data_IF_277975368341
#
_entry.id   IF_277975368341
#
_cell.length_a   1.000
_cell.length_b   1.000
_cell.length_c   1.000
_cell.angle_alpha   90.00
_cell.angle_beta   90.00
_cell.angle_gamma   90.00
#
_symmetry.space_group_name_H-M   'P 1'
#
loop_
_entity.id
_entity.type
_entity.pdbx_description
1 polymer ?
#
# COMPACT_ATOMS: atom_id res chain seq x y z
N UNK A 1 13.80 23.70 -9.51
CA UNK A 1 13.95 22.57 -8.39
C UNK A 1 13.86 24.05 -7.28
N UNK A 2 12.77 23.84 -6.50
CA UNK A 2 12.79 24.88 -5.57
C UNK A 2 13.80 24.55 -4.57
N UNK A 3 14.29 25.51 -4.44
CA UNK A 3 16.16 25.56 -3.30
C UNK A 3 15.95 25.34 -1.78
N UNK A 4 14.62 25.72 -1.36
CA UNK A 4 14.11 25.58 0.00
C UNK A 4 13.90 23.75 0.48
N UNK A 5 13.86 22.77 -0.74
CA UNK A 5 13.08 21.17 -0.77
C UNK A 5 14.20 20.79 -1.13
N UNK A 6 15.37 21.10 -1.37
CA UNK A 6 16.42 20.56 -1.85
C UNK A 6 16.99 19.66 -0.71
N UNK A 7 17.06 18.01 -0.89
CA UNK A 7 17.45 17.14 0.00
C UNK A 7 19.24 17.25 0.38
N UNK A 8 19.59 17.73 -1.11
CA UNK A 8 20.95 17.15 -1.53
C UNK A 8 21.48 18.51 -0.73
N UNK A 9 21.16 19.50 -0.31
CA UNK A 9 21.06 21.06 0.02
C UNK A 9 21.23 21.16 1.52
N UNK A 10 20.48 20.04 2.47
CA UNK A 10 19.85 20.17 3.61
C UNK A 10 18.61 21.62 3.80
N UNK A 11 18.00 21.96 2.12
CA UNK A 11 17.18 23.24 2.57
C UNK A 11 16.32 23.23 3.66
N UNK A 12 15.95 24.74 4.30
CA UNK A 12 15.44 24.91 5.05
C UNK A 12 14.02 24.07 6.07
N UNK A 13 13.72 23.53 4.93
CA UNK A 13 12.34 22.41 4.98
C UNK A 13 12.63 21.20 5.31
N UNK A 14 13.51 21.17 5.16
CA UNK A 14 14.47 19.53 5.75
C UNK A 14 14.46 19.26 7.38
N UNK A 15 14.70 18.36 7.61
CA UNK A 15 14.93 18.07 8.59
C UNK A 15 16.44 17.51 9.07
N UNK A 16 17.19 16.69 10.42
CA UNK A 16 18.25 16.25 10.70
C UNK A 16 18.20 14.72 10.30
N UNK A 17 16.62 14.74 9.85
CA UNK A 17 16.58 13.35 9.31
C UNK A 17 16.34 12.81 7.73
N UNK A 18 16.70 13.86 7.10
CA UNK A 18 16.57 13.73 5.45
C UNK A 18 15.00 13.83 5.34
N UNK A 19 14.50 14.05 6.21
CA UNK A 19 12.57 14.18 5.82
C UNK A 19 12.54 15.53 5.97
N UNK A 20 11.01 15.42 5.03
CA UNK A 20 10.36 16.70 5.38
C UNK A 20 9.73 17.50 6.91
N UNK A 21 10.44 18.26 7.53
CA UNK A 21 9.50 18.76 8.45
C UNK A 21 8.61 18.55 9.02
N UNK A 22 7.70 19.20 8.30
CA UNK A 22 6.10 18.94 8.34
C UNK A 22 6.05 17.22 8.62
N UNK A 23 6.10 16.71 7.55
CA UNK A 23 6.23 14.98 7.60
C UNK A 23 7.02 13.76 8.41
N UNK A 24 7.98 14.77 8.95
CA UNK A 24 8.77 13.73 10.24
C UNK A 24 8.28 13.52 11.60
N UNK A 25 7.93 12.43 11.69
CA UNK A 25 7.32 11.23 12.92
C UNK A 25 8.32 12.08 14.18
N UNK A 26 9.81 12.01 14.07
CA UNK A 26 10.90 12.06 15.09
C UNK A 26 10.52 13.39 15.32
N UNK A 27 10.17 14.16 14.77
CA UNK A 27 10.26 16.08 14.98
C UNK A 27 8.86 16.03 15.49
N UNK A 28 8.00 15.40 15.38
CA UNK A 28 6.62 15.68 15.53
C UNK A 28 5.97 16.64 14.42
N UNK A 29 6.35 17.08 13.26
CA UNK A 29 6.23 17.67 12.35
C UNK A 29 4.61 18.05 12.57
N UNK A 30 4.19 19.24 11.75
CA UNK A 30 3.02 19.75 12.10
C UNK A 30 2.13 18.83 10.86
N UNK A 31 2.18 18.15 10.19
CA UNK A 31 1.59 17.22 9.29
C UNK A 31 1.25 15.70 10.30
N UNK A 32 1.98 15.12 11.10
CA UNK A 32 1.95 14.20 12.31
C UNK A 32 0.97 14.62 13.31
N UNK A 33 0.04 13.85 13.70
CA UNK A 33 -0.60 13.67 14.82
C UNK A 33 -0.27 13.42 16.03
N UNK A 34 -0.52 13.13 17.23
CA UNK A 34 -0.38 12.84 18.10
C UNK A 34 -0.45 11.43 18.34
N UNK A 35 -1.13 10.81 17.80
CA UNK A 35 -0.98 9.27 17.27
C UNK A 35 0.10 9.05 16.40
N UNK A 36 1.03 9.68 16.17
CA UNK A 36 2.63 9.60 15.06
C UNK A 36 1.92 8.62 13.68
N UNK A 37 0.86 9.42 13.31
CA UNK A 37 0.26 9.30 11.84
C UNK A 37 0.12 10.20 11.04
N UNK A 38 -0.01 10.27 9.80
CA UNK A 38 -0.45 11.74 9.07
C UNK A 38 -2.08 12.26 9.35
N UNK A 39 -1.87 13.72 9.89
CA UNK A 39 -3.25 14.05 10.35
C UNK A 39 -4.33 13.80 9.43
N UNK A 40 -4.30 13.88 8.39
CA UNK A 40 -4.67 14.09 7.32
C UNK A 40 -5.69 12.52 7.18
N UNK A 41 -5.00 11.35 7.33
CA UNK A 41 -5.61 9.94 7.03
C UNK A 41 -5.75 9.70 8.77
N UNK A 42 -5.37 10.38 9.87
CA UNK A 42 -5.64 9.97 11.30
C UNK A 42 -7.12 10.08 11.73
N UNK A 43 -7.91 8.42 11.40
CA UNK A 43 -9.22 8.48 12.10
C UNK A 43 -9.74 8.63 13.08
N UNK A 44 -8.64 8.59 14.49
CA UNK A 44 -8.88 8.92 15.65
C UNK A 44 -8.68 10.57 15.73
N UNK A 45 -8.39 11.24 14.55
CA UNK A 45 -8.50 12.65 14.77
C UNK A 45 -9.44 13.28 13.84
N UNK A 46 -10.13 12.34 13.43
CA UNK A 46 -11.02 12.82 12.28
C UNK A 46 -10.64 13.23 11.16
N UNK A 47 -9.62 12.76 10.46
CA UNK A 47 -8.57 13.50 10.03
C UNK A 47 -9.54 13.54 8.04
N UNK A 48 -9.27 15.05 7.71
CA UNK A 48 -9.90 14.95 6.33
C UNK A 48 -10.19 13.72 5.10
N UNK A 49 -8.85 13.07 5.08
CA UNK A 49 -8.89 11.52 4.12
C UNK A 49 -9.71 10.73 4.46
N UNK A 50 -10.66 10.39 5.40
CA UNK A 50 -11.25 9.82 6.11
C UNK A 50 -12.12 10.23 5.92
N UNK A 51 -13.25 9.00 5.42
CA UNK A 51 -15.09 9.31 5.33
C UNK A 51 -15.68 9.24 6.51
N UNK A 52 -16.74 8.91 6.22
CA UNK A 52 -17.97 9.05 7.69
C UNK A 52 -17.85 7.02 7.84
N UNK A 53 -17.87 6.93 6.47
CA UNK A 53 -17.47 4.88 6.92
C UNK A 53 -16.28 4.42 7.63
N UNK A 54 -15.49 5.55 8.06
CA UNK A 54 -13.91 5.19 8.69
C UNK A 54 -13.04 4.44 7.65
N UNK A 55 -13.37 4.53 5.86
CA UNK A 55 -12.69 4.24 5.29
C UNK A 55 -11.89 5.04 4.37
N UNK A 56 -10.69 5.20 3.85
CA UNK A 56 -9.87 6.33 2.91
C UNK A 56 -10.64 6.58 1.99
N UNK A 57 -10.99 8.31 2.16
CA UNK A 57 -12.18 8.51 1.12
C UNK A 57 -12.16 8.27 -0.47
N UNK A 58 -10.89 8.53 -0.76
CA UNK A 58 -10.64 8.30 -2.43
C UNK A 58 -10.46 6.74 -2.49
N UNK A 59 -10.51 5.55 -1.11
CA UNK A 59 -11.17 4.25 -1.85
C UNK A 59 -11.75 3.99 -1.29
N UNK A 60 -13.05 4.71 -0.71
CA UNK A 60 -14.31 4.62 -0.01
C UNK A 60 -15.25 3.79 -1.50
N UNK A 61 -16.01 2.62 -1.78
CA UNK A 61 -16.82 2.40 -2.29
C UNK A 61 -17.79 2.96 -2.71
N UNK A 62 -18.79 3.20 -1.07
CA UNK A 62 -19.71 3.70 -0.50
C UNK A 62 -19.86 5.64 -0.85
N UNK A 63 -18.86 5.90 -1.03
CA UNK A 63 -18.82 7.34 -1.15
C UNK A 63 -17.97 7.85 -2.85
N UNK A 64 -18.20 6.46 -3.49
CA UNK A 64 -17.77 6.48 -4.78
C UNK A 64 -16.40 7.35 -5.14
N UNK A 65 -15.50 6.82 -3.94
CA UNK A 65 -13.97 7.40 -4.07
C UNK A 65 -13.42 7.18 -5.63
N UNK A 66 -12.34 8.65 -5.47
CA UNK A 66 -11.27 8.46 -6.82
C UNK A 66 -10.42 7.31 -7.35
N UNK A 67 -10.14 6.60 -6.31
CA UNK A 67 -10.15 5.22 -7.06
C UNK A 67 -10.71 4.20 -7.32
N UNK A 68 -12.45 3.99 -7.13
CA UNK A 68 -12.75 3.31 -7.54
C UNK A 68 -13.20 3.70 -8.89
N UNK A 69 -13.40 2.66 -9.69
CA UNK A 69 -13.79 2.76 -11.30
C UNK A 69 -15.33 2.33 -11.06
N UNK A 70 -16.12 2.49 -12.33
CA UNK A 70 -17.84 2.40 -12.79
C UNK A 70 -18.06 0.53 -11.96
N UNK A 71 -17.14 -0.37 -12.32
CA UNK A 71 -17.19 -1.52 -11.88
C UNK A 71 -16.82 -2.11 -10.26
N UNK A 72 -17.23 -0.90 -9.35
CA UNK A 72 -16.70 -1.14 -7.93
C UNK A 72 -15.45 -1.95 -7.71
N UNK A 73 -14.66 -1.47 -8.34
CA UNK A 73 -13.13 -2.10 -8.36
C UNK A 73 -12.20 -1.30 -7.90
N UNK A 74 -11.14 -1.17 -7.07
CA UNK A 74 -10.26 0.00 -7.23
C UNK A 74 -9.41 -0.40 -8.57
N UNK A 75 -9.44 1.11 -9.24
CA UNK A 75 -9.27 1.29 -10.88
C UNK A 75 -7.61 0.71 -10.77
N UNK A 76 -6.53 0.67 -10.05
CA UNK A 76 -5.37 0.06 -10.33
C UNK A 76 -5.33 -1.32 -10.43
N UNK A 77 -6.49 -1.96 -9.91
CA UNK A 77 -6.44 -3.41 -9.95
C UNK A 77 -7.75 -4.10 -10.69
N UNK A 78 -8.40 -2.96 -11.33
CA UNK A 78 -9.55 -3.07 -12.61
C UNK A 78 -8.97 -3.65 -13.89
N UNK A 79 -9.39 -4.84 -13.94
CA UNK A 79 -8.81 -5.58 -15.42
C UNK A 79 -9.33 -4.95 -16.64
N UNK A 80 -10.78 -4.48 -16.19
CA UNK A 80 -11.80 -4.10 -17.87
C UNK A 80 -11.19 -2.51 -18.11
N UNK A 81 -10.85 -1.64 -16.79
CA UNK A 81 -10.01 -0.07 -16.97
C UNK A 81 -8.98 -0.47 -17.55
N UNK A 82 -7.71 -1.53 -17.78
CA UNK A 82 -6.72 -1.93 -17.76
C UNK A 82 -5.87 -1.07 -16.69
N UNK A 83 -5.91 -1.38 -15.30
CA UNK A 83 -5.12 -1.04 -13.98
C UNK A 83 -4.12 -1.25 -13.96
N UNK A 84 -3.36 -0.04 -13.44
CA UNK A 84 -1.96 -0.20 -13.26
C UNK A 84 -1.00 -1.70 -12.85
N UNK A 85 -1.72 -2.32 -12.19
CA UNK A 85 -1.67 -3.60 -11.23
C UNK A 85 -1.96 -4.82 -12.02
N UNK A 86 -2.35 -4.73 -12.96
CA UNK A 86 -2.48 -5.50 -14.05
C UNK A 86 -1.80 -5.76 -14.91
N UNK A 87 -1.03 -7.57 -15.55
CA UNK A 87 0.05 -7.25 -16.64
C UNK A 87 -0.80 -7.68 -18.02
N UNK A 88 -0.45 -7.60 -19.20
CA UNK A 88 -0.68 -8.32 -20.13
C UNK A 88 -1.07 -9.62 -19.81
N UNK A 89 -0.87 -10.84 -19.10
CA UNK A 89 -1.67 -11.39 -19.33
C UNK A 89 -2.66 -11.39 -18.28
N UNK A 90 -3.33 -10.66 -17.79
CA UNK A 90 -4.56 -10.16 -17.35
C UNK A 90 -4.39 -10.98 -15.91
N UNK A 91 -3.27 -11.03 -15.16
CA UNK A 91 -3.16 -11.28 -13.61
C UNK A 91 -2.55 -10.13 -12.90
N UNK A 92 -2.71 -9.81 -11.75
CA UNK A 92 -2.25 -9.16 -10.78
C UNK A 92 -0.67 -8.75 -11.43
N UNK A 93 0.20 -8.19 -11.36
CA UNK A 93 2.11 -8.03 -12.23
C UNK A 93 2.46 -8.90 -10.83
N UNK A 94 2.65 -8.53 -9.12
CA UNK A 94 3.09 -9.14 -8.29
C UNK A 94 2.49 -10.95 -8.16
N UNK A 95 1.67 -11.13 -9.16
CA UNK A 95 1.55 -12.30 -8.53
C UNK A 95 1.11 -13.22 -9.86
N UNK A 96 1.87 -12.73 -11.05
CA UNK A 96 1.98 -13.48 -12.63
C UNK A 96 3.52 -13.88 -12.36
N UNK A 97 3.51 -15.47 -12.58
CA UNK A 97 4.91 -16.22 -12.94
C UNK A 97 5.29 -15.59 -14.10
N UNK A 98 4.60 -15.32 -15.60
CA UNK A 98 5.74 -15.01 -16.92
C UNK A 98 5.73 -14.05 -16.65
N UNK A 99 5.71 -12.88 -15.76
CA UNK A 99 6.51 -11.37 -15.03
C UNK A 99 6.88 -11.98 -14.04
N UNK A 100 7.63 -12.81 -13.68
CA UNK A 100 8.36 -12.95 -12.32
C UNK A 100 7.92 -11.89 -11.05
N UNK A 101 6.57 -12.33 -11.05
CA UNK A 101 5.82 -11.14 -9.84
C UNK A 101 6.21 -11.32 -8.39
N UNK A 102 6.90 -10.47 -8.10
CA UNK A 102 7.26 -10.11 -6.70
C UNK A 102 6.63 -11.35 -5.36
N UNK A 103 5.36 -11.60 -6.12
CA UNK A 103 5.13 -12.62 -4.85
C UNK A 103 4.97 -14.41 -5.31
N UNK A 104 5.98 -14.17 -6.34
CA UNK A 104 6.05 -15.68 -6.88
C UNK A 104 8.08 -16.03 -6.02
N UNK A 105 7.81 -17.20 -5.78
CA UNK A 105 9.58 -17.70 -5.17
C UNK A 105 10.11 -17.98 -6.71
N UNK A 106 11.27 -18.01 -6.32
CA UNK A 106 12.11 -19.24 -7.14
C UNK A 106 11.71 -20.68 -7.81
N UNK A 107 10.59 -21.20 -6.75
CA UNK A 107 10.20 -22.21 -7.24
C UNK A 107 8.80 -22.01 -8.67
N UNK A 108 8.33 -21.38 -8.84
CA UNK A 108 7.27 -20.83 -9.74
C UNK A 108 6.00 -20.37 -8.79
N UNK A 109 5.70 -20.97 -7.64
CA UNK A 109 4.89 -20.36 -6.51
C UNK A 109 4.66 -19.74 -5.82
N UNK A 110 3.71 -19.10 -5.18
CA UNK A 110 2.96 -17.84 -4.45
C UNK A 110 4.03 -18.27 -3.09
N UNK A 111 4.90 -17.32 -2.94
CA UNK A 111 6.14 -17.34 -1.63
C UNK A 111 4.98 -17.76 -0.41
N UNK A 112 3.77 -17.34 -0.27
CA UNK A 112 3.15 -17.68 0.68
C UNK A 112 2.44 -19.17 1.23
N UNK A 113 2.70 -19.85 -0.12
CA UNK A 113 2.10 -20.73 -0.54
C UNK A 113 3.16 -21.98 -0.38
N UNK A 114 4.08 -21.55 -0.73
CA UNK A 114 5.78 -22.68 -1.11
C UNK A 114 6.05 -23.39 -0.13
N UNK A 115 5.19 -24.71 -0.19
CA UNK A 115 6.12 -25.10 1.82
C UNK A 115 7.63 -25.04 1.05
N UNK A 116 8.44 -24.93 0.32
CA UNK A 116 10.24 -25.17 0.51
C UNK A 116 10.40 -23.60 1.24
N UNK A 117 9.61 -22.62 0.71
CA UNK A 117 10.05 -21.31 1.25
C UNK A 117 9.44 -20.99 2.56
N UNK A 118 8.73 -21.98 3.15
CA UNK A 118 7.60 -22.17 4.82
C UNK A 118 6.72 -20.78 4.75
N UNK A 119 5.90 -20.88 3.63
CA UNK A 119 5.29 -19.87 3.55
C UNK A 119 3.66 -19.85 4.22
N UNK A 120 4.01 -18.68 4.52
CA UNK A 120 3.13 -17.97 5.43
C UNK A 120 1.66 -18.68 5.87
N UNK A 121 1.22 -19.29 4.31
CA UNK A 121 -0.25 -20.29 4.82
C UNK A 121 -0.19 -21.59 4.29
N UNK A 122 1.17 -22.31 5.00
CA UNK A 122 1.96 -23.50 5.64
C UNK A 122 1.56 -23.94 6.80
N UNK A 123 1.13 -24.53 7.20
CA UNK A 123 0.19 -24.84 8.49
C UNK A 123 1.93 -25.78 9.08
N UNK A 124 2.06 -26.00 10.70
CA UNK A 124 2.94 -26.71 11.31
C UNK A 124 3.14 -28.39 10.24
N UNK A 125 2.28 -28.58 10.14
CA UNK A 125 1.88 -29.70 9.13
C UNK A 125 1.97 -29.90 7.49
N UNK A 126 3.11 -29.19 7.29
CA UNK A 126 3.32 -29.32 5.57
C UNK A 126 2.15 -29.02 4.87
N UNK A 127 1.00 -28.67 5.09
CA UNK A 127 -0.22 -28.38 4.35
C UNK A 127 -0.49 -27.22 4.37
N UNK A 128 -1.42 -26.79 3.53
CA UNK A 128 -1.96 -25.25 3.41
C UNK A 128 -3.10 -25.51 4.42
N UNK A 129 -3.12 -24.34 5.02
CA UNK A 129 -3.75 -24.17 6.15
C UNK A 129 -5.28 -24.38 6.26
N UNK A 130 -6.02 -23.63 5.02
CA UNK A 130 -7.11 -24.11 4.98
C UNK A 130 -7.60 -25.56 4.89
N UNK A 131 -6.61 -26.58 4.50
CA UNK A 131 -6.66 -28.43 4.26
C UNK A 131 -6.18 -28.70 5.44
N UNK A 132 -5.62 -27.96 6.36
CA UNK A 132 -5.28 -28.23 7.41
C UNK A 132 -6.76 -28.89 8.12
N UNK A 133 -7.13 -30.32 8.12
CA UNK A 133 -8.12 -30.61 9.09
C UNK A 133 -7.30 -31.31 10.17
#
# INVERSE_FOLDING_TARGET
RVKSQCKDCGGVSICQHNRLRAMCKDCGGASICVHKRERYYCKECGGNGICQHGKVRSRCKDCGGSAICAHGRERRYCRECGGKSICPHGRQKSKCKECGGASICSHGRLRSQCKECGGASICPHKRLKPRCK
#
